data_IF_315120541018
#
_entry.id   IF_315120541018
#
_cell.length_a   1.000
_cell.length_b   1.000
_cell.length_c   1.000
_cell.angle_alpha   90.00
_cell.angle_beta   90.00
_cell.angle_gamma   90.00
#
_symmetry.space_group_name_H-M   'P 1'
#
loop_
_entity.id
_entity.type
_entity.pdbx_description
1 polymer ?
#
# COMPACT_ATOMS: atom_id res chain seq x y z
N UNK A 1 -20.70 12.46 0.27
CA UNK A 1 -19.69 12.51 0.15
C UNK A 1 -19.17 12.40 -1.33
N UNK A 2 -18.22 12.69 -1.45
CA UNK A 2 -17.42 12.69 -2.98
C UNK A 2 -16.11 11.85 -3.02
N UNK A 3 -16.41 11.04 -2.54
CA UNK A 3 -15.11 10.12 -2.30
C UNK A 3 -15.76 9.05 -3.63
N UNK A 4 -14.82 8.63 -4.55
CA UNK A 4 -14.91 7.95 -5.36
C UNK A 4 -14.41 6.59 -5.07
N UNK A 5 -14.21 5.21 -5.32
CA UNK A 5 -13.88 4.14 -4.84
C UNK A 5 -13.99 3.32 -5.60
N UNK A 6 -12.51 2.90 -6.47
CA UNK A 6 -12.15 1.81 -7.35
C UNK A 6 -12.00 0.34 -7.30
N UNK A 7 -12.21 -1.14 -7.32
CA UNK A 7 -11.76 -1.98 -7.43
C UNK A 7 -10.42 -2.14 -8.05
N UNK A 8 -9.05 -2.14 -7.72
CA UNK A 8 -7.94 -2.60 -8.86
C UNK A 8 -8.15 -3.91 -8.79
N UNK A 9 -7.66 -4.53 -10.28
CA UNK A 9 -8.00 -5.76 -11.25
C UNK A 9 -6.95 -6.87 -10.43
N UNK A 10 -7.06 -7.53 -10.18
CA UNK A 10 -6.21 -8.77 -9.60
C UNK A 10 -6.64 -9.57 -8.68
N UNK A 11 -5.76 -10.11 -7.87
CA UNK A 11 -5.15 -10.65 -6.05
C UNK A 11 -3.89 -10.30 -6.43
N UNK A 12 -3.67 -9.51 -5.05
CA UNK A 12 -2.69 -9.69 -4.65
C UNK A 12 -2.29 -10.60 -2.98
N UNK A 13 -1.15 -10.72 -2.92
CA UNK A 13 -0.24 -11.37 -1.82
C UNK A 13 0.69 -10.28 -1.09
N UNK A 14 0.45 -10.53 0.34
CA UNK A 14 1.13 -9.63 1.49
C UNK A 14 2.39 -10.48 1.91
N UNK A 15 3.75 -10.44 1.66
CA UNK A 15 5.05 -10.63 2.05
C UNK A 15 5.85 -10.14 2.74
N UNK A 16 5.76 -11.02 4.41
CA UNK A 16 6.77 -10.08 5.88
C UNK A 16 7.81 -10.58 5.24
N UNK A 17 8.82 -9.57 5.48
CA UNK A 17 10.64 -10.30 5.40
C UNK A 17 11.38 -9.75 6.64
N UNK A 18 11.74 -10.46 7.35
CA UNK A 18 12.40 -9.84 8.64
C UNK A 18 13.93 -8.93 7.88
N UNK A 19 14.39 -8.31 8.17
CA UNK A 19 15.11 -7.44 8.09
C UNK A 19 16.70 -7.95 8.15
N UNK A 20 17.25 -9.01 8.31
CA UNK A 20 18.27 -9.98 8.55
C UNK A 20 18.33 -10.53 7.31
N UNK A 21 16.71 -11.26 6.68
CA UNK A 21 16.54 -11.89 5.35
C UNK A 21 16.51 -10.62 3.82
N UNK A 22 16.36 -9.40 4.18
CA UNK A 22 16.03 -8.37 3.06
C UNK A 22 16.96 -8.79 2.43
N UNK A 23 18.19 -8.45 2.71
CA UNK A 23 19.82 -8.44 1.35
C UNK A 23 19.48 -9.84 0.97
N UNK A 24 18.72 -11.07 1.07
CA UNK A 24 19.21 -12.45 0.63
C UNK A 24 17.78 -12.27 -0.15
N UNK A 25 16.81 -12.12 0.00
CA UNK A 25 15.42 -11.28 -0.84
C UNK A 25 15.60 -10.19 -1.82
N UNK A 26 16.49 -9.21 -2.06
CA UNK A 26 16.74 -8.21 -2.53
C UNK A 26 16.31 -8.48 -3.94
N UNK A 27 16.80 -9.69 -4.56
CA UNK A 27 16.72 -10.39 -6.20
C UNK A 27 15.38 -10.29 -6.49
N UNK A 28 14.29 -10.59 -5.80
CA UNK A 28 12.94 -11.32 -5.96
C UNK A 28 12.06 -9.86 -5.87
N UNK A 29 12.91 -9.00 -4.94
CA UNK A 29 12.53 -7.86 -5.00
C UNK A 29 12.81 -6.64 -6.10
N UNK A 30 13.70 -6.90 -6.43
CA UNK A 30 13.97 -6.30 -7.32
C UNK A 30 12.95 -6.47 -8.77
N UNK A 31 13.07 -8.06 -9.19
CA UNK A 31 12.35 -8.48 -10.31
C UNK A 31 11.47 -8.25 -10.06
N UNK A 32 10.57 -7.76 -8.84
CA UNK A 32 8.86 -7.67 -9.02
C UNK A 32 8.65 -5.94 -9.53
N UNK A 33 10.05 -4.84 -9.01
CA UNK A 33 10.03 -3.71 -9.40
C UNK A 33 10.08 -3.72 -10.70
N UNK A 34 10.87 -4.49 -11.27
CA UNK A 34 11.12 -3.99 -12.60
C UNK A 34 10.79 -4.62 -13.84
N UNK A 35 9.78 -4.17 -14.64
CA UNK A 35 9.25 -4.23 -15.76
C UNK A 35 10.15 -5.54 -16.33
N UNK A 36 9.95 -7.12 -16.74
CA UNK A 36 10.47 -8.18 -17.49
C UNK A 36 10.33 -8.09 -19.32
N UNK A 37 11.68 -7.37 -19.78
CA UNK A 37 11.44 -7.48 -21.22
C UNK A 37 11.25 -9.00 -21.64
N UNK A 38 10.86 -9.53 -22.66
CA UNK A 38 10.16 -10.84 -22.85
C UNK A 38 12.05 -11.16 -23.87
N UNK A 39 12.34 -11.94 -22.56
CA UNK A 39 13.73 -12.65 -23.12
C UNK A 39 13.00 -13.50 -24.33
N UNK A 40 13.33 -13.26 -25.99
CA UNK A 40 13.32 -13.78 -26.94
C UNK A 40 13.93 -15.15 -26.66
N UNK A 41 13.42 -16.07 -25.77
CA UNK A 41 14.03 -17.49 -25.79
C UNK A 41 13.14 -18.19 -26.71
N UNK A 42 13.44 -19.30 -27.36
CA UNK A 42 12.69 -19.89 -28.19
C UNK A 42 11.94 -21.22 -28.37
N UNK A 43 11.41 -20.77 -26.74
CA UNK A 43 9.99 -21.66 -26.27
C UNK A 43 8.62 -21.44 -26.08
N UNK A 44 8.19 -21.59 -27.69
CA UNK A 44 6.69 -21.60 -28.11
C UNK A 44 5.87 -22.55 -27.76
N UNK A 45 6.44 -23.13 -26.45
CA UNK A 45 5.15 -24.44 -26.05
C UNK A 45 5.39 -24.82 -24.85
N UNK A 46 5.88 -23.75 -23.63
CA UNK A 46 5.30 -23.66 -22.30
C UNK A 46 4.50 -22.37 -22.18
N UNK A 47 3.35 -22.90 -21.58
CA UNK A 47 2.18 -21.97 -21.08
C UNK A 47 2.86 -21.30 -20.08
N UNK A 48 4.12 -21.09 -19.91
CA UNK A 48 4.90 -20.16 -19.09
C UNK A 48 4.91 -19.10 -18.80
N UNK A 49 4.01 -18.62 -17.80
CA UNK A 49 3.67 -17.02 -17.63
C UNK A 49 4.53 -15.84 -18.13
N UNK A 50 4.24 -15.40 -18.77
CA UNK A 50 3.88 -13.60 -19.10
C UNK A 50 3.67 -12.86 -17.97
N UNK A 51 4.87 -12.90 -16.68
CA UNK A 51 5.07 -11.81 -15.90
C UNK A 51 5.13 -10.75 -16.30
N UNK A 52 4.00 -10.18 -16.63
CA UNK A 52 3.97 -8.55 -17.00
C UNK A 52 4.46 -7.83 -15.83
N UNK A 53 5.36 -6.89 -15.73
CA UNK A 53 5.33 -5.84 -15.05
C UNK A 53 4.48 -4.73 -15.05
N UNK A 54 4.38 -3.90 -14.23
CA UNK A 54 3.03 -2.83 -13.85
C UNK A 54 3.14 -2.06 -14.95
N UNK A 55 4.59 -2.20 -15.99
CA UNK A 55 4.39 -0.84 -17.10
C UNK A 55 4.35 -1.67 -18.85
N UNK A 56 3.69 -3.00 -18.00
CA UNK A 56 3.06 -3.95 -19.68
C UNK A 56 1.57 -3.72 -19.61
N UNK A 57 0.97 -3.10 -20.69
CA UNK A 57 -0.95 -3.49 -20.87
C UNK A 57 -1.11 -3.68 -19.45
N UNK A 58 -1.73 -3.10 -18.60
CA UNK A 58 -2.46 -3.22 -17.74
C UNK A 58 -3.14 -4.40 -17.18
N UNK A 59 -2.05 -5.50 -16.82
CA UNK A 59 -2.45 -6.60 -16.10
C UNK A 59 -2.55 -7.03 -14.55
N UNK A 60 -1.28 -5.95 -13.73
CA UNK A 60 -1.03 -5.61 -12.55
C UNK A 60 -1.20 -4.62 -12.16
N UNK A 61 -1.93 -4.28 -12.00
CA UNK A 61 -2.47 -2.84 -11.05
C UNK A 61 -2.02 -1.90 -9.72
N UNK A 62 -1.17 -2.93 -8.92
CA UNK A 62 -0.62 -2.19 -8.02
C UNK A 62 0.68 -3.10 -7.20
N UNK A 63 1.71 -2.31 -6.66
CA UNK A 63 2.75 -3.11 -5.90
C UNK A 63 3.16 -2.08 -4.83
N UNK A 64 3.20 -2.43 -3.52
CA UNK A 64 4.10 -1.43 -2.65
C UNK A 64 5.01 -2.71 -1.95
N UNK A 65 6.70 -1.85 -2.15
CA UNK A 65 7.26 -1.94 -1.10
C UNK A 65 7.81 -1.04 -0.28
N UNK A 66 8.11 -1.75 1.25
CA UNK A 66 8.01 -0.82 2.58
C UNK A 66 9.21 -1.43 3.21
N UNK A 67 9.71 -0.52 3.59
CA UNK A 67 11.07 -0.70 4.36
C UNK A 67 11.16 -0.06 5.31
N UNK A 68 10.85 -0.64 6.52
CA UNK A 68 10.72 -0.13 8.25
C UNK A 68 11.87 -0.41 8.75
N UNK A 69 11.99 -0.04 10.44
CA UNK A 69 12.62 0.10 11.38
C UNK A 69 12.10 -1.83 11.82
N UNK A 70 10.91 -2.15 11.47
CA UNK A 70 10.33 -3.26 12.17
C UNK A 70 10.91 -4.40 11.05
N UNK A 71 10.70 -4.35 10.00
CA UNK A 71 9.97 -5.14 8.75
C UNK A 71 10.42 -4.71 7.16
N UNK A 72 10.89 -5.74 6.49
CA UNK A 72 10.70 -5.33 4.88
C UNK A 72 9.05 -5.71 4.52
N UNK A 73 8.07 -4.94 3.65
CA UNK A 73 6.76 -5.39 3.36
C UNK A 73 6.60 -5.88 1.70
N UNK A 74 5.93 -6.83 1.40
CA UNK A 74 5.90 -6.76 0.04
C UNK A 74 3.99 -6.53 -0.08
N UNK A 75 3.71 -5.78 -1.16
CA UNK A 75 2.38 -5.90 -1.57
C UNK A 75 2.65 -6.63 -2.70
N UNK A 76 2.62 -7.21 -3.39
CA UNK A 76 2.27 -7.77 -4.87
C UNK A 76 0.95 -8.32 -5.66
N UNK A 77 0.91 -9.11 -6.58
CA UNK A 77 0.21 -9.89 -7.68
C UNK A 77 0.20 -11.10 -7.42
N UNK A 78 -0.76 -11.69 -7.19
CA UNK A 78 -0.59 -13.52 -6.25
C UNK A 78 0.27 -14.31 -7.49
N UNK A 79 1.01 -13.67 -8.53
CA UNK A 79 1.04 -14.51 -10.02
C UNK A 79 2.75 -14.10 -9.45
N UNK A 80 3.07 -13.08 -9.10
CA UNK A 80 4.66 -12.74 -8.35
C UNK A 80 4.88 -13.48 -6.91
N UNK A 81 4.35 -13.18 -6.43
CA UNK A 81 4.09 -13.87 -4.96
C UNK A 81 4.82 -15.59 -5.20
N UNK A 82 3.84 -16.10 -6.03
CA UNK A 82 4.08 -18.17 -6.57
C UNK A 82 5.44 -18.18 -7.51
N UNK A 83 5.68 -17.23 -8.74
CA UNK A 83 6.58 -17.27 -8.77
C UNK A 83 7.61 -16.79 -9.16
N UNK A 84 8.24 -15.47 -8.56
CA UNK A 84 9.28 -14.45 -8.28
C UNK A 84 9.84 -15.16 -6.81
N UNK A 85 8.95 -15.13 -5.56
CA UNK A 85 8.97 -15.48 -3.80
C UNK A 85 9.36 -16.83 -4.02
N UNK A 86 8.14 -17.53 -3.80
CA UNK A 86 8.44 -18.91 -3.45
C UNK A 86 9.59 -19.45 -3.95
N UNK A 87 9.71 -19.40 -5.23
CA UNK A 87 11.26 -20.75 -5.68
C UNK A 87 12.35 -20.38 -4.94
N UNK A 88 12.85 -18.57 -4.64
CA UNK A 88 13.52 -18.42 -4.29
C UNK A 88 13.57 -18.80 -1.96
N UNK A 89 12.52 -18.59 -1.88
CA UNK A 89 11.53 -19.63 -0.61
C UNK A 89 12.06 -20.69 -0.51
N UNK A 90 11.77 -21.61 -1.35
CA UNK A 90 12.02 -22.70 -2.14
C UNK A 90 13.89 -23.20 -1.06
N UNK A 91 14.57 -22.34 -1.75
CA UNK A 91 16.02 -22.65 -1.87
C UNK A 91 16.89 -22.54 -0.52
N UNK A 92 15.93 -21.27 0.62
CA UNK A 92 16.62 -21.62 1.70
C UNK A 92 16.72 -22.32 2.65
N UNK A 93 17.03 -22.48 3.84
CA UNK A 93 16.96 -23.65 5.13
C UNK A 93 15.60 -23.43 5.77
N UNK A 94 14.92 -24.09 6.17
CA UNK A 94 13.78 -24.52 6.53
C UNK A 94 13.02 -23.54 7.37
N UNK A 95 14.25 -22.88 8.60
CA UNK A 95 13.90 -22.52 9.85
C UNK A 95 14.28 -21.06 9.33
N UNK A 96 14.95 -21.12 7.85
CA UNK A 96 15.02 -18.98 7.56
C UNK A 96 13.61 -19.06 6.87
N UNK A 97 13.48 -19.96 5.90
CA UNK A 97 12.06 -19.83 4.78
C UNK A 97 11.02 -19.52 5.52
N UNK A 98 10.43 -19.99 6.70
CA UNK A 98 9.69 -20.07 7.88
C UNK A 98 9.50 -18.77 8.72
N UNK A 99 10.91 -18.16 8.89
CA UNK A 99 10.84 -16.75 9.50
C UNK A 99 9.61 -15.34 8.36
N UNK A 100 9.91 -15.79 6.86
CA UNK A 100 9.60 -14.69 5.88
C UNK A 100 8.12 -16.16 5.77
N UNK A 101 6.83 -14.81 5.89
CA UNK A 101 5.63 -14.81 6.37
C UNK A 101 4.53 -14.38 4.58
N UNK A 102 4.32 -15.48 4.41
CA UNK A 102 3.56 -15.06 2.89
C UNK A 102 1.99 -15.09 3.57
N UNK A 103 1.06 -14.37 3.01
CA UNK A 103 -0.05 -14.69 3.48
C UNK A 103 -0.99 -15.48 2.95
N UNK A 104 -1.83 -16.03 3.50
CA UNK A 104 -2.58 -17.10 2.86
C UNK A 104 -4.30 -16.74 2.31
N UNK A 105 -4.79 -16.00 2.82
CA UNK A 105 -5.68 -15.12 2.12
C UNK A 105 -4.70 -14.30 0.51
N UNK A 106 -5.69 -14.28 -0.31
CA UNK A 106 -5.37 -13.47 -1.45
C UNK A 106 -6.22 -12.07 -0.81
N UNK A 107 -5.47 -10.84 -1.29
CA UNK A 107 -6.10 -9.52 -1.01
C UNK A 107 -6.57 -9.27 -2.41
N UNK A 108 -7.82 -8.33 -2.63
CA UNK A 108 -8.16 -6.86 -3.13
C UNK A 108 -7.93 -5.66 -2.81
N UNK A 109 -7.64 -4.92 -3.97
CA UNK A 109 -6.91 -3.52 -3.51
C UNK A 109 -8.48 -2.49 -3.93
N UNK A 110 -8.82 -1.43 -3.28
CA UNK A 110 -9.01 -0.45 -3.56
C UNK A 110 -8.50 0.68 -3.50
N UNK A 111 -8.51 1.49 -4.48
CA UNK A 111 -8.28 2.84 -4.80
C UNK A 111 -9.50 3.82 -4.47
N UNK A 112 -8.71 5.08 -3.74
CA UNK A 112 -9.62 6.12 -3.36
C UNK A 112 -9.23 7.22 -3.38
N UNK A 113 -9.82 8.07 -4.76
CA UNK A 113 -9.62 9.19 -4.81
C UNK A 113 -10.72 9.72 -3.69
N UNK A 114 -10.13 10.61 -2.90
CA UNK A 114 -10.29 11.49 -2.07
C UNK A 114 -10.59 13.37 -2.35
N UNK A 115 -11.51 13.61 -3.41
CA UNK A 115 -11.94 14.90 -3.83
C UNK A 115 -13.08 15.36 -2.73
N UNK A 116 -12.05 16.05 -1.71
CA UNK A 116 -13.13 16.85 -0.73
C UNK A 116 -13.28 16.36 0.92
N UNK A 117 -12.40 15.23 0.91
CA UNK A 117 -12.92 14.59 2.39
C UNK A 117 -11.39 15.20 3.12
N UNK A 118 -11.95 16.34 4.33
CA UNK A 118 -10.99 16.80 4.87
C UNK A 118 -9.75 15.64 5.25
N UNK A 119 -8.33 15.60 5.02
CA UNK A 119 -7.73 14.65 5.11
C UNK A 119 -7.02 14.35 6.61
N UNK A 120 -7.31 15.19 7.49
CA UNK A 120 -7.28 14.52 8.97
C UNK A 120 -8.47 13.56 9.03
N UNK A 121 -9.41 13.45 8.93
CA UNK A 121 -10.52 12.74 9.12
C UNK A 121 -10.83 11.69 7.81
N UNK A 122 -10.07 11.69 6.72
CA UNK A 122 -10.39 10.91 6.08
C UNK A 122 -9.66 9.09 5.92
N UNK A 123 -8.86 9.11 6.86
CA UNK A 123 -8.62 7.67 6.99
C UNK A 123 -9.64 7.28 7.97
N UNK A 124 -10.06 7.60 8.96
CA UNK A 124 -11.23 7.23 9.88
C UNK A 124 -12.74 6.56 8.62
N UNK A 125 -12.81 8.08 7.91
CA UNK A 125 -14.24 7.83 7.75
C UNK A 125 -14.41 6.74 6.06
N UNK A 126 -13.07 6.56 6.07
CA UNK A 126 -13.02 5.33 4.72
C UNK A 126 -13.00 3.87 5.54
N UNK A 127 -12.15 3.93 6.41
CA UNK A 127 -11.90 2.63 7.60
C UNK A 127 -13.05 2.35 8.14
N UNK A 128 -14.07 3.29 9.11
CA UNK A 128 -14.79 3.04 10.12
C UNK A 128 -16.45 2.28 9.49
N UNK A 129 -16.39 2.09 7.69
CA UNK A 129 -17.75 1.63 7.84
C UNK A 129 -17.14 -0.27 7.76
N UNK A 130 -15.73 -0.73 7.30
CA UNK A 130 -15.23 -1.83 7.00
C UNK A 130 -14.71 -1.95 8.60
N UNK A 131 -14.29 -1.51 9.59
CA UNK A 131 -13.68 -1.80 11.08
C UNK A 131 -15.65 -1.97 11.48
N UNK A 132 -16.55 -1.78 11.58
CA UNK A 132 -17.88 -2.19 11.91
C UNK A 132 -18.58 -3.04 11.12
N UNK A 133 -18.21 -3.71 10.17
CA UNK A 133 -18.31 -4.93 9.71
C UNK A 133 -17.71 -5.78 10.01
N UNK A 134 -16.45 -5.51 10.56
CA UNK A 134 -15.83 -6.92 11.11
C UNK A 134 -14.56 -7.16 10.06
N UNK A 135 -14.27 -6.00 8.90
CA UNK A 135 -13.24 -6.20 7.79
C UNK A 135 -11.65 -5.98 8.15
N UNK A 136 -10.99 -7.20 8.23
CA UNK A 136 -9.81 -6.47 8.23
C UNK A 136 -9.38 -6.14 7.09
N UNK A 137 -8.57 -4.78 7.46
CA UNK A 137 -7.70 -4.33 6.10
C UNK A 137 -6.38 -3.95 6.42
N UNK A 138 -5.70 -3.38 5.90
CA UNK A 138 -4.48 -2.81 5.50
C UNK A 138 -4.53 -1.56 4.61
N UNK A 139 -3.61 -0.14 5.51
CA UNK A 139 -4.12 1.20 4.97
C UNK A 139 -3.05 1.95 4.08
N UNK A 140 -2.67 2.20 2.88
CA UNK A 140 -1.63 2.65 2.76
C UNK A 140 -2.08 3.97 1.63
N UNK A 141 -1.30 5.37 2.44
CA UNK A 141 -1.46 6.57 2.61
C UNK A 141 -0.33 6.91 0.98
N UNK A 142 -0.84 7.14 -0.15
CA UNK A 142 0.03 7.54 -1.06
C UNK A 142 0.17 9.19 -1.28
N UNK A 143 1.01 9.39 -1.97
CA UNK A 143 0.72 11.16 -2.64
C UNK A 143 -0.27 11.45 -2.72
N UNK A 144 -0.64 10.51 -4.26
CA UNK A 144 -2.52 11.10 -4.86
C UNK A 144 -3.95 10.22 -4.15
N UNK A 145 -3.08 9.17 -3.50
CA UNK A 145 -4.73 8.43 -3.54
C UNK A 145 -4.22 7.50 -2.27
N UNK A 146 -5.33 6.84 -1.72
CA UNK A 146 -5.71 6.06 -0.55
C UNK A 146 -5.85 4.92 -0.91
N UNK A 147 -5.07 3.57 -0.56
CA UNK A 147 -5.04 2.35 -1.30
C UNK A 147 -5.39 1.26 0.35
N UNK A 148 -6.22 0.32 0.65
CA UNK A 148 -7.01 -0.23 1.39
C UNK A 148 -6.83 -1.68 0.93
N UNK A 149 -6.18 -2.77 1.37
CA UNK A 149 -6.10 -3.86 0.82
C UNK A 149 -7.11 -4.47 1.59
N UNK A 150 -8.31 -5.36 1.19
CA UNK A 150 -9.20 -6.19 2.06
C UNK A 150 -9.11 -7.74 1.76
N UNK A 151 -9.40 -8.57 2.03
CA UNK A 151 -9.65 -10.32 2.25
C UNK A 151 -10.71 -10.17 0.78
N UNK A 152 -9.53 -10.69 -0.53
CA UNK A 152 -11.22 -11.32 -1.35
C UNK A 152 -12.35 -11.45 -1.08
N UNK A 153 -12.63 -12.87 -0.11
CA UNK A 153 -13.86 -13.13 0.40
C UNK A 153 -14.73 -12.54 0.80
N UNK A 154 -14.46 -11.54 1.52
CA UNK A 154 -14.95 -10.16 2.20
C UNK A 154 -15.68 -9.14 1.01
N UNK A 155 -15.26 -9.45 -0.43
CA UNK A 155 -15.60 -8.47 -1.31
C UNK A 155 -17.17 -7.58 -1.51
N UNK A 156 -17.87 -8.82 -0.97
CA UNK A 156 -19.21 -8.35 -1.16
C UNK A 156 -19.93 -7.45 -0.08
N UNK A 157 -19.15 -7.58 1.77
CA UNK A 157 -19.30 -7.11 2.47
C UNK A 157 -18.74 -5.87 2.54
N UNK A 158 -17.62 -5.73 1.63
CA UNK A 158 -16.58 -4.48 1.84
C UNK A 158 -17.68 -3.78 0.64
N UNK A 159 -18.29 -3.68 -0.38
CA UNK A 159 -18.96 -3.02 -1.23
C UNK A 159 -20.38 -2.49 -0.60
N UNK A 160 -21.04 -3.23 0.17
CA UNK A 160 -22.46 -3.05 1.34
C UNK A 160 -22.20 -2.07 2.07
N UNK A 161 -20.66 -2.49 2.87
CA UNK A 161 -20.27 -1.00 4.35
C UNK A 161 -20.01 0.12 3.19
N UNK A 162 -18.87 0.04 2.25
CA UNK A 162 -18.73 1.41 1.66
C UNK A 162 -20.28 1.96 1.09
N UNK A 163 -21.15 1.29 0.39
CA UNK A 163 -22.54 1.74 0.02
C UNK A 163 -23.57 2.45 0.82
N UNK A 164 -23.46 1.81 1.76
CA UNK A 164 -24.31 2.03 2.73
C UNK A 164 -24.06 3.39 3.79
N UNK A 165 -22.42 3.73 3.43
CA UNK A 165 -22.03 5.04 3.88
C UNK A 165 -22.60 6.37 3.14
N UNK A 166 -22.49 6.18 1.63
CA UNK A 166 -22.77 6.91 0.36
C UNK A 166 -21.57 7.49 -0.02
N UNK A 167 -20.58 5.93 -0.22
CA UNK A 167 -19.71 6.28 -1.04
C UNK A 167 -19.92 5.84 -2.24
N UNK A 168 -19.43 5.73 -3.77
CA UNK A 168 -19.69 5.51 -5.11
C UNK A 168 -19.03 4.74 -5.45
N UNK A 169 -19.03 3.32 -5.81
CA UNK A 169 -18.32 2.33 -6.37
C UNK A 169 -18.77 2.58 -8.14
N UNK A 170 -17.37 2.26 -8.42
CA UNK A 170 -16.73 2.56 -9.53
C UNK A 170 -16.75 1.39 -10.00
N UNK A 171 -17.21 0.19 -11.06
CA UNK A 171 -17.39 -0.67 -11.58
C UNK A 171 -16.18 -0.46 -12.66
N UNK A 172 -14.50 -0.80 -12.71
CA UNK A 172 -13.86 -0.63 -14.00
C UNK A 172 -14.40 -1.93 -14.63
N UNK A 173 -14.99 -1.73 -16.40
CA UNK A 173 -15.26 -2.47 -17.00
C UNK A 173 -14.12 -3.82 -17.26
N UNK A 174 -13.61 -4.74 -16.47
CA UNK A 174 -13.07 -5.67 -16.59
C UNK A 174 -13.98 -7.08 -16.61
N UNK A 175 -13.88 -7.33 -17.41
CA UNK A 175 -15.25 -8.69 -17.63
C UNK A 175 -14.86 -9.89 -16.84
N UNK A 176 -15.51 -9.62 -15.94
CA UNK A 176 -16.16 -10.95 -14.65
C UNK A 176 -17.58 -10.37 -14.42
N UNK A 177 -18.06 -11.55 -15.41
CA UNK A 177 -19.65 -11.65 -15.70
C UNK A 177 -20.09 -12.13 -14.20
N UNK A 178 -20.63 -11.33 -13.37
CA UNK A 178 -21.23 -11.57 -12.63
C UNK A 178 -22.50 -12.13 -13.07
N UNK A 179 -23.30 -13.05 -12.37
CA UNK A 179 -24.89 -13.39 -13.52
C UNK A 179 -25.86 -12.35 -12.84
N UNK A 180 -26.38 -11.70 -13.85
CA UNK A 180 -27.29 -10.28 -13.33
C UNK A 180 -27.78 -10.36 -12.13
N UNK A 181 -27.73 -9.39 -11.79
CA UNK A 181 -28.99 -9.05 -10.40
C UNK A 181 -29.98 -8.22 -11.41
N UNK A 182 -30.51 -9.10 -11.48
CA UNK A 182 -32.14 -8.71 -12.16
C UNK A 182 -32.83 -7.99 -11.07
N UNK A 183 -33.32 -6.82 -11.28
CA UNK A 183 -34.17 -5.18 -10.42
C UNK A 183 -35.16 -6.58 -9.84
N UNK A 184 -35.31 -7.13 -9.22
CA UNK A 184 -36.72 -7.65 -8.48
C UNK A 184 -36.49 -7.33 -7.37
N UNK A 185 -37.64 -6.10 -6.34
CA UNK A 185 -37.62 -6.09 -5.78
C UNK A 185 -38.22 -7.27 -4.21
N UNK A 186 -36.95 -8.11 -3.86
CA UNK A 186 -37.18 -8.74 -2.60
C UNK A 186 -35.81 -8.14 -1.65
N UNK A 187 -36.27 -7.93 -0.41
CA UNK A 187 -36.11 -7.89 0.77
C UNK A 187 -34.74 -8.86 0.87
N UNK A 188 -33.15 -8.06 1.14
CA UNK A 188 -32.42 -9.10 1.19
C UNK A 188 -32.48 -9.59 2.49
N UNK A 189 -32.11 -11.05 2.68
CA UNK A 189 -32.22 -11.81 4.17
C UNK A 189 -31.61 -11.52 4.97
N UNK A 190 -32.22 -10.82 5.90
CA UNK A 190 -31.84 -10.24 7.32
C UNK A 190 -30.57 -11.37 7.63
N UNK A 191 -29.39 -11.35 7.62
CA UNK A 191 -28.19 -12.27 8.20
C UNK A 191 -28.08 -11.70 9.78
N UNK A 192 -28.33 -12.81 10.35
CA UNK A 192 -28.28 -12.63 11.67
C UNK A 192 -26.99 -11.41 12.33
N UNK A 193 -27.04 -10.71 13.30
CA UNK A 193 -26.05 -9.96 13.46
C UNK A 193 -25.10 -10.98 13.95
N UNK A 194 -23.61 -11.15 13.57
CA UNK A 194 -22.78 -11.48 14.01
C UNK A 194 -22.55 -11.02 15.52
N UNK A 195 -23.18 -12.33 16.39
CA UNK A 195 -22.72 -11.74 18.05
C UNK A 195 -20.80 -11.61 17.88
N UNK A 196 -20.70 -10.34 18.69
CA UNK A 196 -19.64 -9.71 18.99
C UNK A 196 -19.00 -8.49 17.97
N UNK A 197 -19.27 -8.38 17.06
CA UNK A 197 -19.34 -7.06 16.13
C UNK A 197 -19.51 -5.57 16.84
N UNK A 198 -18.28 -5.00 17.11
CA UNK A 198 -18.90 -3.53 17.40
C UNK A 198 -20.43 -2.75 17.30
N UNK A 199 -21.36 -1.95 18.01
CA UNK A 199 -22.47 -1.00 17.46
C UNK A 199 -22.17 0.10 17.09
N UNK A 200 -21.00 0.65 17.40
CA UNK A 200 -20.79 2.38 17.03
C UNK A 200 -18.67 2.09 16.97
N UNK A 201 -18.40 3.50 16.68
CA UNK A 201 -17.10 3.56 16.73
C UNK A 201 -16.49 3.79 17.76
N UNK A 202 -17.34 4.10 18.60
CA UNK A 202 -16.42 4.32 20.05
C UNK A 202 -16.33 2.79 21.00
N UNK A 203 -17.40 1.86 20.70
CA UNK A 203 -17.41 0.22 21.32
C UNK A 203 -15.94 -0.36 20.06
N UNK A 204 -15.57 0.15 19.48
CA UNK A 204 -14.80 -0.18 18.32
C UNK A 204 -13.43 0.11 18.75
N UNK A 205 -13.22 1.54 19.23
CA UNK A 205 -12.24 2.27 19.49
C UNK A 205 -11.42 1.15 20.37
N UNK A 206 -12.76 1.02 22.01
CA UNK A 206 -12.02 0.85 23.17
C UNK A 206 -11.67 -0.85 23.16
N UNK A 207 -12.52 -1.49 21.80
CA UNK A 207 -12.34 -2.68 21.90
C UNK A 207 -10.60 -3.45 21.19
N UNK A 208 -10.21 -2.23 20.08
CA UNK A 208 -9.10 -1.84 19.88
C UNK A 208 -8.02 -1.62 20.43
N UNK A 209 -7.98 -0.61 21.39
CA UNK A 209 -6.99 -0.72 22.34
C UNK A 209 -6.99 -1.67 23.15
N UNK A 210 -8.46 -1.91 23.83
CA UNK A 210 -7.97 -3.07 24.79
C UNK A 210 -7.51 -4.54 24.04
N UNK A 211 -7.35 -4.94 22.91
CA UNK A 211 -6.31 -6.17 22.06
C UNK A 211 -5.09 -5.38 22.03
N UNK A 212 -4.44 -4.45 21.69
CA UNK A 212 -3.47 -3.71 21.22
C UNK A 212 -2.41 -3.83 22.96
N UNK A 213 -3.32 -3.04 23.59
CA UNK A 213 -2.56 -3.22 25.17
C UNK A 213 -2.33 -4.75 25.66
N UNK A 214 -3.67 -5.52 25.50
CA UNK A 214 -3.19 -6.83 25.70
C UNK A 214 -2.41 -7.64 25.07
N UNK A 215 -1.69 -6.92 23.92
CA UNK A 215 -0.87 -7.56 23.20
C UNK A 215 -0.02 -7.21 22.99
N UNK A 216 0.24 -5.97 24.07
CA UNK A 216 1.77 -5.33 24.66
C UNK A 216 2.20 -4.70 23.47
N UNK A 217 1.33 -4.14 22.74
CA UNK A 217 1.40 -3.39 21.56
C UNK A 217 1.94 -1.85 21.97
N UNK A 218 3.42 -1.02 21.96
CA UNK A 218 3.52 0.26 22.57
C UNK A 218 3.95 0.96 21.03
N UNK A 219 3.64 2.77 21.25
CA UNK A 219 3.87 3.35 20.02
C UNK A 219 5.11 3.57 20.36
N UNK A 220 6.17 3.73 19.11
CA UNK A 220 7.57 4.68 19.38
C UNK A 220 7.77 5.40 17.88
N UNK A 221 8.50 5.82 18.17
CA UNK A 221 9.34 7.05 17.35
C UNK A 221 11.01 6.43 17.38
N UNK A 222 11.14 6.80 16.16
CA UNK A 222 12.74 6.22 15.60
C UNK A 222 13.45 7.33 15.94
N UNK A 223 14.51 7.46 16.79
CA UNK A 223 15.69 8.30 16.77
C UNK A 223 15.76 8.84 15.66
N UNK A 224 15.92 10.23 14.99
CA UNK A 224 16.64 10.81 13.79
C UNK A 224 16.01 10.70 12.40
N UNK A 225 15.00 9.48 12.86
CA UNK A 225 13.96 9.39 11.24
C UNK A 225 13.10 10.35 11.03
N UNK A 226 13.40 10.87 9.90
CA UNK A 226 12.31 11.68 9.77
C UNK A 226 11.94 11.89 8.01
N UNK A 227 10.46 11.58 7.69
CA UNK A 227 10.17 11.42 6.35
C UNK A 227 9.90 12.42 5.45
N UNK A 228 9.26 12.47 4.35
CA UNK A 228 9.30 13.36 3.24
C UNK A 228 8.13 11.97 2.06
N UNK A 229 7.20 12.63 1.69
CA UNK A 229 6.36 12.16 1.23
C UNK A 229 6.02 13.36 -0.49
N UNK A 230 6.75 11.95 -1.46
CA UNK A 230 6.57 12.81 -2.41
C UNK A 230 6.24 12.19 -3.57
N UNK A 231 6.34 12.17 -5.03
CA UNK A 231 5.65 11.42 -6.21
C UNK A 231 7.43 11.53 -7.08
N UNK A 232 7.22 10.49 -7.93
CA UNK A 232 7.73 10.31 -9.44
C UNK A 232 7.04 11.62 -10.41
N UNK A 233 7.26 11.53 -11.85
CA UNK A 233 6.61 12.57 -12.14
C UNK A 233 5.61 11.67 -13.33
N UNK A 234 4.70 12.49 -13.88
CA UNK A 234 3.52 12.26 -14.81
C UNK A 234 3.75 11.63 -16.04
N UNK A 235 3.60 10.76 -16.56
CA UNK A 235 3.64 10.14 -17.65
C UNK A 235 3.53 11.34 -18.88
N UNK A 236 2.99 11.97 -18.93
CA UNK A 236 2.05 13.12 -19.66
C UNK A 236 3.74 14.32 -19.35
N UNK A 237 3.93 14.24 -18.09
CA UNK A 237 4.98 15.07 -18.44
C UNK A 237 6.51 14.56 -18.84
N UNK A 238 7.07 13.17 -18.89
CA UNK A 238 7.61 12.62 -19.22
C UNK A 238 8.02 12.53 -20.61
N UNK A 239 6.90 12.40 -21.43
CA UNK A 239 6.63 12.94 -23.09
C UNK A 239 7.24 14.08 -23.40
N UNK A 240 6.56 15.16 -22.72
CA UNK A 240 7.29 16.64 -22.98
C UNK A 240 9.01 16.71 -22.84
N UNK A 241 9.38 15.94 -21.50
CA UNK A 241 11.05 16.21 -21.49
C UNK A 241 11.95 15.26 -22.78
N UNK A 242 11.21 14.11 -23.28
CA UNK A 242 12.08 13.32 -24.13
C UNK A 242 11.54 14.56 -25.53
N UNK A 243 10.92 15.16 -25.57
CA UNK A 243 10.64 15.99 -27.13
C UNK A 243 11.65 17.05 -27.16
N UNK A 244 12.24 17.43 -25.74
CA UNK A 244 13.49 18.47 -25.63
C UNK A 244 14.89 17.79 -26.01
N UNK A 245 14.95 16.67 -25.71
CA UNK A 245 16.55 16.08 -26.02
C UNK A 245 16.45 16.01 -27.83
N UNK A 246 17.61 16.75 -28.43
CA UNK A 246 17.63 16.96 -29.91
C UNK A 246 18.22 15.69 -30.74
N UNK A 247 16.52 15.00 -31.27
CA UNK A 247 16.90 13.99 -31.84
C UNK A 247 17.89 14.04 -32.66
N UNK A 248 18.76 13.31 -32.81
CA UNK A 248 19.65 12.97 -33.56
C UNK A 248 19.29 12.00 -34.80
N UNK A 249 18.34 12.50 -35.60
CA UNK A 249 17.96 12.02 -36.95
C UNK A 249 18.68 10.93 -37.58
N UNK A 250 18.76 9.98 -36.79
CA UNK A 250 19.26 8.55 -37.26
C UNK A 250 18.05 8.21 -38.46
N UNK A 251 17.94 8.22 -39.87
CA UNK A 251 17.55 7.73 -40.93
C UNK A 251 18.37 6.41 -40.59
N UNK A 252 17.56 5.60 -40.03
CA UNK A 252 17.81 4.15 -39.98
C UNK A 252 16.17 3.53 -40.39
N UNK A 253 16.60 3.49 -42.22
CA UNK A 253 15.74 2.28 -42.93
C UNK A 253 15.88 1.29 -42.08
N UNK A 254 13.77 1.02 -42.10
CA UNK A 254 13.85 -0.43 -41.90
C UNK A 254 13.98 -1.26 -41.10
N UNK A 255 14.09 -1.45 -39.64
CA UNK A 255 13.31 -2.46 -38.58
C UNK A 255 12.90 -2.07 -37.43
N UNK A 256 11.64 -2.35 -37.49
CA UNK A 256 11.05 -1.89 -36.23
C UNK A 256 11.41 -2.52 -35.41
N UNK A 257 11.63 -1.54 -34.48
CA UNK A 257 12.64 -1.97 -33.01
C UNK A 257 11.54 -2.06 -31.97
N UNK A 258 10.97 -2.56 -31.88
CA UNK A 258 9.88 -2.89 -30.26
C UNK A 258 10.28 -1.74 -29.11
N UNK A 259 9.47 -0.85 -28.93
CA UNK A 259 9.51 -0.32 -28.14
C UNK A 259 10.23 -1.20 -26.85
N UNK A 260 11.51 -0.24 -25.85
CA UNK A 260 11.70 -0.93 -25.11
C UNK A 260 10.45 -0.51 -23.45
N UNK A 261 10.96 -0.94 -22.60
CA UNK A 261 10.09 -0.85 -21.58
C UNK A 261 10.47 0.50 -20.92
N UNK A 262 12.04 0.91 -20.87
CA UNK A 262 13.01 1.88 -20.45
C UNK A 262 12.59 3.03 -21.44
N UNK A 263 11.70 2.97 -22.39
CA UNK A 263 11.19 3.99 -23.33
C UNK A 263 10.10 5.01 -22.35
N UNK A 264 9.35 3.67 -22.04
CA UNK A 264 7.96 3.95 -21.23
C UNK A 264 8.01 4.46 -20.21
N UNK A 265 9.36 4.40 -19.00
CA UNK A 265 8.95 4.87 -17.54
C UNK A 265 10.34 5.62 -17.59
N UNK A 266 10.07 6.76 -15.91
CA UNK A 266 11.33 7.34 -15.49
C UNK A 266 12.49 6.76 -15.35
N UNK A 267 13.34 5.98 -16.39
CA UNK A 267 14.77 5.10 -16.29
C UNK A 267 15.70 6.01 -14.75
N UNK A 268 15.54 6.94 -15.12
CA UNK A 268 16.36 7.58 -14.25
C UNK A 268 15.88 7.76 -12.51
N UNK A 269 14.54 7.89 -12.49
CA UNK A 269 13.45 7.48 -10.94
C UNK A 269 14.04 6.08 -10.55
N UNK A 270 13.40 5.07 -11.39
CA UNK A 270 13.91 3.83 -11.40
C UNK A 270 15.25 3.50 -10.76
N UNK A 271 16.61 3.66 -11.70
CA UNK A 271 17.68 3.89 -11.44
C UNK A 271 18.03 4.59 -9.88
N UNK A 272 17.57 5.52 -9.48
CA UNK A 272 17.17 6.22 -8.11
C UNK A 272 16.27 5.21 -7.09
N UNK A 273 15.43 4.47 -7.55
CA UNK A 273 14.88 3.79 -6.51
C UNK A 273 15.92 2.34 -6.30
N UNK A 274 16.45 1.70 -7.41
CA UNK A 274 17.29 0.80 -7.08
C UNK A 274 18.06 0.71 -6.27
N UNK A 275 18.74 1.87 -6.05
CA UNK A 275 20.14 2.49 -5.52
C UNK A 275 19.68 2.83 -3.78
N UNK A 276 18.81 3.35 -3.69
CA UNK A 276 18.39 3.15 -2.51
C UNK A 276 17.83 1.84 -1.79
N UNK A 277 17.01 0.92 -2.60
CA UNK A 277 16.86 -0.39 -2.02
C UNK A 277 17.89 -0.92 -1.85
N UNK A 278 19.27 -1.24 -2.64
CA UNK A 278 20.40 -1.62 -2.30
C UNK A 278 21.03 -1.09 -1.51
N UNK A 279 21.04 0.07 -0.88
CA UNK A 279 21.92 0.80 -0.03
C UNK A 279 20.90 -0.12 1.50
N UNK A 280 20.17 -0.33 1.50
CA UNK A 280 19.54 -0.54 2.90
C UNK A 280 19.27 0.29 3.74
N UNK A 281 18.06 1.28 3.14
CA UNK A 281 17.44 2.41 3.55
C UNK A 281 16.74 1.57 5.05
N UNK A 282 16.76 2.52 6.04
CA UNK A 282 15.89 2.43 7.75
C UNK A 282 14.69 2.66 7.53
N UNK A 283 14.23 3.40 6.25
CA UNK A 283 12.66 3.42 5.74
C UNK A 283 13.08 3.98 4.48
N UNK A 284 11.66 3.30 3.99
CA UNK A 284 11.39 3.64 2.36
C UNK A 284 10.04 2.69 1.79
N UNK A 285 9.18 3.74 1.39
CA UNK A 285 8.11 2.69 0.80
C UNK A 285 7.84 3.51 -0.30
N UNK A 286 7.61 2.55 -1.23
CA UNK A 286 7.57 2.82 -2.80
C UNK A 286 6.06 2.74 -3.48
N UNK A 287 5.10 2.92 -3.50
CA UNK A 287 3.79 2.34 -4.18
C UNK A 287 3.69 2.56 -5.89
N UNK A 288 3.77 1.31 -6.40
CA UNK A 288 3.40 1.94 -7.74
C UNK A 288 2.05 1.43 -8.34
N UNK A 289 0.86 2.04 -9.24
CA UNK A 289 0.34 1.73 -9.14
C UNK A 289 -0.59 2.55 -10.81
N UNK A 290 -1.62 1.54 -11.33
CA UNK A 290 -1.77 1.79 -12.67
C UNK A 290 -1.77 3.36 -13.62
N UNK A 291 -3.03 3.73 -12.03
CA UNK A 291 -3.21 5.10 -13.05
C UNK A 291 -2.62 6.28 -12.14
N UNK A 292 -1.63 6.33 -10.98
CA UNK A 292 -1.02 6.76 -10.38
C UNK A 292 0.45 7.04 -10.36
N UNK A 293 1.28 8.34 -10.50
CA UNK A 293 2.75 8.16 -10.90
C UNK A 293 3.05 7.67 -9.95
N UNK A 294 4.47 7.24 -9.86
CA UNK A 294 4.88 6.41 -8.60
C UNK A 294 4.86 7.31 -7.19
N UNK A 295 4.40 6.54 -6.38
CA UNK A 295 4.24 7.35 -4.76
C UNK A 295 5.56 7.13 -3.87
N UNK A 296 6.43 7.87 -3.48
CA UNK A 296 6.86 7.40 -2.61
C UNK A 296 7.39 8.17 -1.19
N UNK A 297 7.26 7.24 -0.08
CA UNK A 297 7.43 8.15 1.18
C UNK A 297 8.87 7.41 1.65
N UNK A 298 9.79 8.66 2.03
CA UNK A 298 10.83 8.26 2.12
C UNK A 298 11.50 8.75 3.46
N UNK A 299 12.70 8.21 3.63
CA UNK A 299 14.04 8.69 4.43
C UNK A 299 14.49 9.97 4.51
N UNK A 300 14.52 11.14 5.00
CA UNK A 300 14.95 12.15 4.13
C UNK A 300 16.39 12.28 3.89
N UNK A 301 17.25 11.55 4.33
CA UNK A 301 18.51 10.88 3.99
C UNK A 301 18.60 10.52 2.88
N UNK A 302 17.50 10.14 1.81
CA UNK A 302 17.57 9.54 0.84
C UNK A 302 17.61 10.77 -0.26
N UNK A 303 17.32 11.58 -0.54
CA UNK A 303 16.94 12.71 -1.16
C UNK A 303 18.14 12.73 -1.63
N UNK A 304 18.79 12.72 -1.31
CA UNK A 304 20.82 13.03 -2.37
C UNK A 304 20.55 11.82 -3.07
N UNK A 305 20.17 10.43 -3.18
CA UNK A 305 20.21 9.67 -4.27
C UNK A 305 18.98 9.94 -5.37
N UNK A 306 18.41 10.63 -4.97
CA UNK A 306 17.17 10.66 -6.22
C UNK A 306 17.30 12.41 -7.23
N UNK A 307 18.20 13.04 -5.98
CA UNK A 307 18.30 15.03 -6.57
C UNK A 307 16.87 15.08 -6.95
N UNK A 308 16.53 15.64 -8.74
CA UNK A 308 15.66 16.32 -9.02
C UNK A 308 14.46 14.99 -10.06
N UNK A 309 14.72 13.96 -9.35
CA UNK A 309 14.04 12.70 -9.93
C UNK A 309 12.43 12.96 -9.25
N UNK A 310 12.45 13.59 -8.27
CA UNK A 310 11.28 13.44 -7.49
C UNK A 310 10.25 15.24 -7.75
N UNK A 311 9.39 14.82 -7.40
CA UNK A 311 8.16 15.92 -7.72
C UNK A 311 7.08 16.15 -5.91
N UNK A 312 7.07 16.97 -5.61
CA UNK A 312 6.10 17.48 -4.09
C UNK A 312 6.79 18.40 -3.16
N UNK A 313 6.73 18.49 -2.41
CA UNK A 313 7.35 18.85 -0.86
C UNK A 313 8.25 17.96 0.04
N UNK A 314 9.93 18.22 -0.71
CA UNK A 314 10.85 17.42 -0.45
C UNK A 314 11.48 18.39 1.00
N UNK A 315 11.36 19.10 1.36
CA UNK A 315 11.41 19.85 2.99
C UNK A 315 10.63 19.43 4.00
N UNK A 316 9.16 19.16 3.36
CA UNK A 316 8.57 18.47 4.62
C UNK A 316 9.26 17.61 5.47
N UNK A 317 9.07 17.70 7.41
CA UNK A 317 9.25 17.00 8.27
C UNK A 317 8.10 15.72 8.69
N UNK A 318 7.93 14.99 7.85
CA UNK A 318 6.94 13.85 8.78
C UNK A 318 7.67 12.71 9.68
N UNK A 319 7.25 12.98 10.60
CA UNK A 319 7.55 11.92 11.55
C UNK A 319 6.73 10.20 11.68
N UNK A 320 7.10 9.56 11.78
CA UNK A 320 6.37 8.25 11.40
C UNK A 320 6.29 7.49 13.09
N UNK A 321 5.17 7.14 13.37
CA UNK A 321 4.98 6.84 14.84
C UNK A 321 4.57 5.19 14.47
N UNK A 322 5.61 4.46 15.02
CA UNK A 322 5.17 2.90 14.60
C UNK A 322 4.33 2.01 15.58
N UNK A 323 3.43 1.37 15.56
CA UNK A 323 3.10 0.39 16.25
C UNK A 323 3.77 -1.18 15.61
N UNK A 324 4.45 -2.01 16.72
CA UNK A 324 4.90 -3.46 16.40
C UNK A 324 3.57 -4.39 16.45
N UNK A 325 3.22 -4.82 15.41
CA UNK A 325 1.68 -5.64 15.32
C UNK A 325 2.30 -7.09 15.17
N UNK A 326 3.07 -7.22 15.24
CA UNK A 326 3.31 -9.21 14.96
C UNK A 326 3.08 -9.83 15.95
N UNK A 327 2.62 -9.94 17.01
CA UNK A 327 1.95 -9.92 18.37
C UNK A 327 0.02 -10.54 17.94
N UNK A 328 -0.38 -9.75 16.79
CA UNK A 328 -1.34 -9.62 16.07
C UNK A 328 -1.63 -10.67 15.32
N UNK A 329 -2.89 -11.26 14.85
CA UNK A 329 -3.40 -11.96 13.48
C UNK A 329 -3.34 -11.24 12.22
N UNK A 330 -3.08 -11.06 11.24
CA UNK A 330 -3.71 -10.27 9.77
C UNK A 330 -5.36 -10.12 9.90
N UNK A 331 -5.96 -10.80 10.81
CA UNK A 331 -7.69 -10.91 10.88
C UNK A 331 -7.79 -9.66 11.65
N UNK A 332 -7.17 -9.30 12.59
CA UNK A 332 -7.58 -8.51 13.56
C UNK A 332 -8.50 -7.08 12.95
N UNK A 333 -9.43 -6.49 13.12
CA UNK A 333 -10.44 -5.64 12.91
C UNK A 333 -9.98 -4.07 13.16
N UNK A 334 -10.26 -3.80 12.63
CA UNK A 334 -10.20 -1.82 13.57
C UNK A 334 -9.51 -1.08 13.93
N UNK A 335 -7.85 -1.78 13.68
CA UNK A 335 -6.82 -0.90 14.42
C UNK A 335 -6.38 0.23 13.77
N UNK A 336 -6.41 0.25 12.36
CA UNK A 336 -6.33 1.82 11.49
C UNK A 336 -7.49 2.79 11.97
N UNK A 337 -8.64 2.36 12.23
CA UNK A 337 -9.39 3.72 12.46
C UNK A 337 -9.51 3.35 13.81
N UNK A 338 -9.36 2.44 14.89
CA UNK A 338 -9.20 2.78 16.24
C UNK A 338 -7.90 3.56 15.93
N UNK A 339 -6.65 4.12 15.53
CA UNK A 339 -5.33 4.85 15.98
C UNK A 339 -5.83 5.75 15.31
N UNK A 340 -6.14 5.92 14.09
CA UNK A 340 -6.64 7.02 13.24
C UNK A 340 -7.56 8.16 13.96
N UNK A 341 -8.64 7.67 14.23
CA UNK A 341 -9.97 7.68 14.97
C UNK A 341 -9.41 8.28 16.33
N UNK A 342 -9.01 7.62 17.34
CA UNK A 342 -8.51 8.73 18.12
C UNK A 342 -7.30 10.10 18.33
N UNK A 343 -6.76 10.09 17.13
CA UNK A 343 -6.09 11.21 17.18
C UNK A 343 -6.77 11.94 16.30
N UNK A 344 -7.78 11.83 15.61
CA UNK A 344 -8.72 12.97 14.72
C UNK A 344 -9.98 13.93 16.09
N UNK A 345 -9.80 13.20 17.16
CA UNK A 345 -10.64 13.57 18.87
C UNK A 345 -10.17 14.99 18.96
N UNK A 346 -8.72 15.02 18.67
CA UNK A 346 -7.99 15.77 18.94
C UNK A 346 -7.46 17.26 18.27
N UNK A 347 -8.35 18.63 18.37
CA UNK A 347 -8.52 19.38 17.49
C UNK A 347 -7.66 19.84 16.07
N UNK A 348 -6.35 19.70 17.19
CA UNK A 348 -5.00 20.31 16.56
C UNK A 348 -4.64 19.50 15.69
N UNK A 349 -4.79 18.40 15.78
CA UNK A 349 -4.45 17.00 15.05
C UNK A 349 -5.70 16.97 13.86
N UNK A 350 -7.01 17.21 14.32
CA UNK A 350 -8.03 17.38 12.98
C UNK A 350 -7.76 18.61 12.24
N UNK A 351 -7.43 19.50 12.81
CA UNK A 351 -7.49 20.94 11.52
C UNK A 351 -6.26 20.70 10.66
N UNK A 352 -4.99 19.80 10.95
CA UNK A 352 -3.94 19.64 10.09
C UNK A 352 -4.56 18.72 8.85
N UNK A 353 -3.59 18.65 7.93
CA UNK A 353 -4.28 18.54 6.18
C UNK A 353 -3.24 16.74 6.21
N UNK A 354 -2.35 16.52 7.33
CA UNK A 354 -1.12 15.50 7.23
C UNK A 354 -1.24 14.06 7.86
N UNK A 355 -2.49 13.46 8.36
CA UNK A 355 -2.70 12.26 9.08
C UNK A 355 -2.36 11.20 8.31
N UNK A 356 -1.46 10.43 7.92
CA UNK A 356 -0.81 9.53 6.37
C UNK A 356 -0.97 8.57 7.69
N UNK A 357 -1.13 7.02 7.33
CA UNK A 357 -1.20 5.98 7.39
C UNK A 357 -0.10 4.97 6.23
N UNK A 358 0.59 4.22 6.77
CA UNK A 358 1.39 3.25 6.40
C UNK A 358 0.82 1.87 7.02
N UNK A 359 0.38 0.94 6.53
CA UNK A 359 -0.20 -0.56 6.92
C UNK A 359 1.22 -1.26 6.53
N UNK A 360 1.51 -2.24 7.34
CA UNK A 360 2.51 -3.17 6.80
C UNK A 360 2.47 -4.39 6.87
N UNK A 361 3.07 -5.57 6.80
CA UNK A 361 2.39 -7.06 7.32
C UNK A 361 2.36 -7.07 8.38
N UNK A 362 3.30 -6.80 9.89
CA UNK A 362 3.69 -6.85 11.24
C UNK A 362 3.54 -5.62 11.69
N UNK A 363 3.55 -4.22 11.13
CA UNK A 363 3.34 -2.91 11.15
C UNK A 363 2.21 -2.21 10.95
N UNK A 364 1.94 -1.28 11.67
CA UNK A 364 1.40 0.40 11.17
C UNK A 364 1.82 1.42 11.68
N UNK A 365 2.25 2.63 11.03
CA UNK A 365 2.71 3.78 11.20
C UNK A 365 1.72 5.09 10.56
N UNK A 366 1.64 5.22 11.80
CA UNK A 366 1.00 7.40 12.08
C UNK A 366 1.89 8.02 11.49
N UNK A 367 1.60 8.73 10.55
CA UNK A 367 2.86 9.65 9.87
C UNK A 367 2.22 11.39 10.12
N UNK A 368 2.75 12.20 10.76
CA UNK A 368 2.22 13.32 11.18
C UNK A 368 3.53 14.34 11.40
N UNK A 369 3.31 15.69 11.02
CA UNK A 369 4.21 16.42 11.06
C UNK A 369 5.10 16.25 12.37
N UNK A 370 6.33 16.76 12.91
CA UNK A 370 6.66 16.92 14.07
C UNK A 370 6.17 17.10 15.41
N UNK A 371 5.63 18.65 15.05
CA UNK A 371 4.30 19.29 16.05
C UNK A 371 3.60 18.14 16.72
N UNK A 372 2.63 17.97 16.23
CA UNK A 372 1.65 16.80 15.84
C UNK A 372 2.12 15.69 16.41
N UNK A 373 2.93 14.87 15.91
CA UNK A 373 4.08 13.70 16.52
C UNK A 373 3.80 13.74 17.86
N UNK A 374 4.41 14.79 18.42
CA UNK A 374 4.88 14.81 19.96
C UNK A 374 3.12 14.60 20.33
N UNK A 375 2.11 15.41 20.12
CA UNK A 375 0.87 15.46 20.55
C UNK A 375 -0.02 13.55 20.82
N UNK A 376 0.31 13.23 19.05
CA UNK A 376 0.16 11.77 19.12
C UNK A 376 0.55 11.29 19.56
N UNK A 377 1.44 11.09 20.11
CA UNK A 377 2.40 9.99 21.03
C UNK A 377 2.10 10.35 23.03
N UNK A 378 1.43 11.72 23.23
CA UNK A 378 1.08 12.22 24.25
C UNK A 378 -0.67 10.99 24.27
N UNK A 379 -1.10 10.78 23.37
CA UNK A 379 -2.44 10.67 23.21
C UNK A 379 -2.60 8.67 23.06
N UNK A 380 -1.11 8.61 22.43
CA UNK A 380 -1.42 7.00 22.46
C UNK A 380 -0.59 6.29 23.14
N UNK A 381 0.14 6.77 23.69
CA UNK A 381 1.38 6.27 25.17
C UNK A 381 0.30 5.92 26.33
N UNK A 382 -0.12 6.68 27.05
CA UNK A 382 -1.12 6.84 27.74
C UNK A 382 -2.33 5.69 27.65
N UNK A 383 -2.78 5.07 26.94
CA UNK A 383 -3.66 4.57 26.09
C UNK A 383 -3.10 3.01 26.19
N UNK A 384 -2.15 2.68 25.58
CA UNK A 384 -1.39 1.51 25.35
C UNK A 384 -0.33 0.94 26.14
N UNK A 385 -0.03 2.12 27.46
CA UNK A 385 1.02 1.57 28.30
C UNK A 385 0.70 1.48 29.98
N UNK A 386 -0.35 2.35 29.75
CA UNK A 386 -1.23 2.14 31.44
C UNK A 386 -1.90 1.18 32.08
N UNK A 387 -1.60 0.05 32.70
CA UNK A 387 -2.42 -0.81 33.45
C UNK A 387 -3.90 -0.04 34.08
N UNK A 388 -4.88 -0.93 33.61
CA UNK A 388 -6.38 0.07 34.17
C UNK A 388 -6.52 0.59 35.69
#
# INVERSE_FOLDING_TARGET
MNAQVSFLDGTYTLIHIPLNLYSTLLQPILRVLLPQSQSQGNLRDSPEYELQGLTSDGQHGFLNISITPLECSVVCHSSWAQNVFEPVLKTLPRDVAKSVSVSKDSYMILSVISAGLDAGGRVMELTSPLALAGIPIFFITTYYSDFILVPTKERDNVAKSLLAKGFELCENESNYVTQGYKKGATQPPVTPPHEGLPSNVSEMQKNTFGLLKKRHVTPHIEEGLVLVQCSGREASQLASFNHQRPSISRHTTGNGRRPSWADNVDTKLYTCIISALVSQPRFMSVTLAQDDPPSLLLDKNLLDVFGDSLVGDTEGCLIPIFLNLESLSLEATGIVCGVAGILVQDPQIAESSELSYLSTAQAGAVILSDEQSVRAMGILEPLLTKEP
#
